data_IF_669103370501
#
_entry.id   IF_669103370501
#
_cell.length_a   1.000
_cell.length_b   1.000
_cell.length_c   1.000
_cell.angle_alpha   90.00
_cell.angle_beta   90.00
_cell.angle_gamma   90.00
#
_symmetry.space_group_name_H-M   'P 1'
#
loop_
_entity.id
_entity.type
_entity.pdbx_description
1 polymer ?
#
# COMPACT_ATOMS: atom_id res chain seq x y z
N UNK A 1 33.10 -2.14 -47.72
CA UNK A 1 32.41 -0.78 -47.32
C UNK A 1 31.20 -1.08 -46.59
N UNK A 2 31.06 -1.46 -45.07
CA UNK A 2 30.07 -1.66 -44.22
C UNK A 2 29.66 -0.26 -43.79
N UNK A 3 28.56 0.13 -44.32
CA UNK A 3 27.43 1.16 -43.94
C UNK A 3 27.26 0.88 -42.15
N UNK A 4 27.93 2.17 -41.00
CA UNK A 4 27.22 1.53 -39.75
C UNK A 4 25.48 2.14 -40.07
N UNK A 5 24.88 1.25 -39.44
CA UNK A 5 23.22 1.12 -38.91
C UNK A 5 23.14 2.60 -38.53
N UNK A 6 22.36 3.21 -38.10
CA UNK A 6 22.46 4.43 -37.61
C UNK A 6 20.54 4.62 -37.05
N UNK A 7 20.00 3.72 -36.39
CA UNK A 7 19.01 3.19 -35.82
C UNK A 7 19.14 4.28 -34.60
N UNK A 8 17.76 5.04 -33.82
CA UNK A 8 17.76 5.40 -33.21
C UNK A 8 18.61 5.23 -32.29
N UNK A 9 18.83 5.56 -31.09
CA UNK A 9 19.10 5.08 -30.28
C UNK A 9 18.48 4.22 -28.91
N UNK A 10 18.87 3.08 -28.27
CA UNK A 10 17.57 2.34 -27.43
C UNK A 10 16.89 3.31 -26.03
N UNK A 11 16.12 3.15 -26.27
CA UNK A 11 15.28 4.06 -25.14
C UNK A 11 15.91 3.92 -23.58
N UNK A 12 15.95 4.42 -22.80
CA UNK A 12 16.64 4.63 -21.84
C UNK A 12 15.33 3.98 -20.67
N UNK A 13 15.75 3.51 -19.37
CA UNK A 13 15.37 2.75 -18.11
C UNK A 13 14.22 4.51 -18.04
N UNK A 14 14.49 5.03 -17.88
CA UNK A 14 14.17 6.47 -17.40
C UNK A 14 13.23 7.06 -18.25
N UNK A 15 13.39 6.74 -19.39
CA UNK A 15 12.64 7.45 -20.56
C UNK A 15 11.20 6.49 -20.64
N UNK A 16 11.61 5.29 -20.28
CA UNK A 16 10.80 4.26 -20.74
C UNK A 16 9.29 4.32 -19.92
N UNK A 17 10.01 5.13 -18.39
CA UNK A 17 9.42 4.61 -17.49
C UNK A 17 7.98 6.10 -17.41
N UNK A 18 8.69 7.09 -18.01
CA UNK A 18 8.20 8.59 -18.02
C UNK A 18 6.87 8.55 -19.12
N UNK A 19 7.09 7.56 -20.19
CA UNK A 19 6.11 7.08 -21.37
C UNK A 19 5.44 6.75 -20.56
N UNK A 20 5.42 5.85 -19.99
CA UNK A 20 4.52 4.70 -19.23
C UNK A 20 3.78 5.78 -18.30
N UNK A 21 4.23 6.50 -17.49
CA UNK A 21 3.13 7.52 -16.76
C UNK A 21 2.17 8.31 -17.46
N UNK A 22 3.21 8.76 -18.45
CA UNK A 22 2.36 9.50 -19.63
C UNK A 22 0.83 8.98 -20.10
N UNK A 23 1.57 7.74 -20.54
CA UNK A 23 -0.31 6.97 -21.42
C UNK A 23 -0.71 6.56 -19.78
N UNK A 24 -0.18 6.17 -18.35
CA UNK A 24 -1.38 6.00 -17.04
C UNK A 24 -2.12 7.16 -17.37
N UNK A 25 -1.56 8.54 -17.18
CA UNK A 25 -2.24 9.60 -17.08
C UNK A 25 -3.13 9.51 -17.56
N UNK A 26 -2.99 9.88 -18.85
CA UNK A 26 -4.22 9.95 -20.55
C UNK A 26 -5.14 8.72 -20.25
N UNK A 27 -5.33 7.63 -19.13
CA UNK A 27 -6.21 6.27 -19.17
C UNK A 27 -6.88 6.74 -17.79
N UNK A 28 -6.25 7.39 -17.01
CA UNK A 28 -6.87 7.30 -15.42
C UNK A 28 -7.11 8.69 -14.91
N UNK A 29 -6.92 10.02 -16.06
CA UNK A 29 -7.24 11.46 -15.46
C UNK A 29 -6.13 12.05 -14.23
N UNK A 30 -5.34 11.40 -14.34
CA UNK A 30 -4.29 11.72 -12.73
C UNK A 30 -3.47 12.32 -13.51
N UNK A 31 -2.42 13.03 -13.11
CA UNK A 31 -1.25 14.18 -13.13
C UNK A 31 -0.26 12.75 -13.74
N UNK A 32 0.51 12.66 -14.70
CA UNK A 32 1.72 11.99 -14.85
C UNK A 32 2.90 11.67 -13.91
N UNK A 33 3.23 12.71 -13.33
CA UNK A 33 4.04 12.59 -12.28
C UNK A 33 3.53 11.81 -10.72
N UNK A 34 2.25 11.47 -10.58
CA UNK A 34 1.59 11.16 -9.53
C UNK A 34 1.68 9.35 -10.07
N UNK A 35 2.01 9.05 -11.43
CA UNK A 35 2.35 7.76 -11.69
C UNK A 35 3.76 7.35 -11.67
N UNK A 36 4.08 8.16 -11.69
CA UNK A 36 5.71 8.14 -11.46
C UNK A 36 6.25 7.95 -10.19
N UNK A 37 5.18 8.63 -9.18
CA UNK A 37 5.37 8.55 -7.78
C UNK A 37 4.70 6.94 -7.24
N UNK A 38 4.07 6.31 -7.52
CA UNK A 38 3.16 5.31 -7.19
C UNK A 38 4.34 4.39 -8.23
N UNK A 39 5.04 4.54 -9.05
CA UNK A 39 5.61 3.43 -9.76
C UNK A 39 6.73 3.33 -8.75
N UNK A 40 7.60 4.33 -8.70
CA UNK A 40 8.53 4.61 -7.91
C UNK A 40 8.43 3.76 -6.33
N UNK A 41 7.51 4.35 -5.76
CA UNK A 41 7.23 3.16 -4.11
C UNK A 41 7.08 2.12 -4.86
N UNK A 42 6.13 1.30 -5.68
CA UNK A 42 5.83 0.13 -5.65
C UNK A 42 7.16 -0.53 -6.25
N UNK A 43 8.17 0.25 -7.15
CA UNK A 43 9.52 -0.85 -7.41
C UNK A 43 10.34 -0.61 -6.09
N UNK A 44 10.27 0.08 -5.04
CA UNK A 44 10.85 0.32 -3.77
C UNK A 44 9.96 -0.81 -3.24
N UNK A 45 8.96 -1.42 -3.27
CA UNK A 45 8.11 -2.06 -2.36
C UNK A 45 8.75 -3.43 -2.52
N UNK A 46 8.88 -3.63 -3.99
CA UNK A 46 9.09 -5.30 -4.91
C UNK A 46 10.12 -5.29 -4.47
N UNK A 47 10.91 -4.63 -4.54
CA UNK A 47 12.52 -5.08 -4.99
C UNK A 47 14.10 -5.09 -3.29
N UNK A 48 13.35 -3.90 -2.56
CA UNK A 48 13.69 -3.54 -1.44
C UNK A 48 13.10 -4.19 0.07
N UNK A 49 11.79 -4.77 -0.02
CA UNK A 49 10.60 -5.08 0.93
C UNK A 49 9.70 -6.38 0.58
N UNK A 50 10.54 -6.82 -0.76
CA UNK A 50 9.80 -8.24 -1.48
C UNK A 50 8.41 -8.31 -0.78
N UNK A 51 7.53 -7.33 -1.66
CA UNK A 51 6.04 -7.18 -1.81
C UNK A 51 5.65 -8.30 -2.54
N UNK A 52 4.66 -8.30 -2.65
CA UNK A 52 4.22 -9.30 -3.85
C UNK A 52 2.76 -8.76 -4.11
N UNK A 53 2.20 -9.23 -5.37
CA UNK A 53 0.91 -8.83 -5.92
C UNK A 53 0.88 -7.46 -6.06
N UNK A 54 1.94 -6.73 -6.35
CA UNK A 54 1.67 -5.32 -6.35
C UNK A 54 0.63 -4.52 -7.72
N UNK A 55 -0.07 -3.99 -6.99
CA UNK A 55 -1.00 -3.04 -8.35
C UNK A 55 -1.14 -1.75 -7.85
N UNK A 56 -1.05 -1.09 -8.86
CA UNK A 56 -1.38 0.70 -9.13
C UNK A 56 -3.07 0.71 -9.42
N UNK A 57 -3.57 1.35 -7.99
CA UNK A 57 -4.92 1.25 -8.20
C UNK A 57 -5.26 2.61 -8.52
N UNK A 58 -6.45 2.82 -9.45
CA UNK A 58 -6.53 4.36 -10.09
C UNK A 58 -7.92 4.84 -9.54
N UNK A 59 -8.78 3.67 -9.39
CA UNK A 59 -10.59 3.84 -9.24
C UNK A 59 -11.17 3.04 -7.56
N UNK A 60 -11.58 3.45 -7.36
CA UNK A 60 -12.45 3.57 -5.71
C UNK A 60 -13.20 2.40 -5.84
N UNK A 61 -12.54 1.24 -5.11
CA UNK A 61 -13.38 0.64 -4.33
C UNK A 61 -14.75 -0.05 -4.25
N UNK A 62 -15.28 1.36 -3.48
CA UNK A 62 -16.46 1.64 -2.84
C UNK A 62 -17.31 2.30 -3.75
N UNK A 63 -16.60 3.36 -4.63
CA UNK A 63 -17.96 4.12 -5.12
C UNK A 63 -17.32 3.88 -6.73
N UNK A 64 -16.33 3.15 -7.22
CA UNK A 64 -16.25 3.07 -8.52
C UNK A 64 -15.37 4.42 -9.78
N UNK A 65 -15.65 5.77 -9.04
CA UNK A 65 -15.23 6.35 -9.19
C UNK A 65 -13.37 6.58 -9.22
N UNK A 66 -13.32 7.64 -9.97
CA UNK A 66 -11.60 7.57 -10.23
C UNK A 66 -11.05 8.25 -8.70
N UNK A 67 -10.31 7.77 -8.10
CA UNK A 67 -9.44 7.86 -6.81
C UNK A 67 -9.45 9.24 -6.63
N UNK A 68 -8.41 9.98 -5.50
CA UNK A 68 -8.23 11.18 -5.62
C UNK A 68 -6.82 11.10 -6.22
N UNK A 69 -6.09 10.37 -5.58
CA UNK A 69 -4.44 9.86 -6.25
C UNK A 69 -4.19 8.69 -6.89
N UNK A 70 -3.39 7.99 -7.56
CA UNK A 70 -3.34 6.40 -7.65
C UNK A 70 -2.66 6.23 -5.95
N UNK A 71 -3.26 5.05 -5.48
CA UNK A 71 -2.39 4.15 -4.82
C UNK A 71 -2.46 3.03 -5.14
N UNK A 72 -1.33 2.19 -4.33
CA UNK A 72 -0.31 0.42 -4.56
C UNK A 72 -1.59 -0.17 -3.39
N UNK A 73 -1.80 -1.29 -4.10
CA UNK A 73 -2.08 -2.22 -3.40
C UNK A 73 -1.02 -3.36 -3.42
N UNK A 74 -0.85 -4.20 -2.59
CA UNK A 74 -0.34 -5.32 -2.12
C UNK A 74 0.11 -5.97 -1.10
N UNK A 75 1.19 -7.42 -0.89
CA UNK A 75 1.02 -8.38 -0.20
C UNK A 75 2.53 -7.73 0.46
N UNK A 76 2.72 -7.59 2.29
CA UNK A 76 4.05 -7.87 2.61
C UNK A 76 4.51 -9.05 2.89
N UNK A 77 6.21 -9.19 3.16
CA UNK A 77 6.69 -10.47 3.09
C UNK A 77 6.37 -10.98 4.97
N UNK A 78 5.70 -9.86 5.56
CA UNK A 78 5.91 -10.42 6.79
C UNK A 78 4.40 -8.98 7.29
N UNK A 79 3.56 -9.68 8.13
CA UNK A 79 2.61 -8.70 8.69
C UNK A 79 3.05 -7.08 9.28
N UNK A 80 2.59 -6.35 8.29
CA UNK A 80 2.84 -5.23 8.56
C UNK A 80 2.60 -3.91 9.47
N UNK A 81 1.79 -4.49 10.06
CA UNK A 81 1.44 -3.99 11.36
C UNK A 81 0.37 -5.36 12.21
N UNK A 82 0.47 -5.07 13.85
CA UNK A 82 -0.51 -6.40 14.38
C UNK A 82 -1.12 -5.37 15.83
N UNK A 83 -2.46 -5.59 15.64
CA UNK A 83 -3.13 -4.43 16.75
C UNK A 83 -2.82 -5.20 17.97
N UNK A 84 -2.51 -4.16 18.92
CA UNK A 84 -1.74 -3.80 20.06
C UNK A 84 -2.96 -5.22 21.29
N UNK A 85 -4.10 -5.03 20.93
CA UNK A 85 -4.88 -6.07 21.70
C UNK A 85 -5.32 -7.09 21.33
N UNK A 86 -4.90 -7.49 19.73
CA UNK A 86 -4.50 -8.45 18.98
C UNK A 86 -3.22 -9.42 19.76
N UNK A 87 -2.04 -8.44 19.72
CA UNK A 87 -0.57 -8.61 20.18
C UNK A 87 -1.07 -9.67 21.98
N UNK A 88 -1.60 -8.70 22.52
CA UNK A 88 -2.09 -9.53 24.13
C UNK A 88 -3.05 -10.79 24.09
N UNK A 89 -3.90 -11.03 22.84
CA UNK A 89 -4.85 -12.39 22.67
C UNK A 89 -3.34 -13.13 22.05
N UNK A 90 -2.71 -13.20 21.29
CA UNK A 90 -1.55 -13.27 21.00
C UNK A 90 -0.99 -14.29 22.34
N UNK A 91 -0.44 -13.48 23.23
CA UNK A 91 0.71 -13.86 23.69
C UNK A 91 -0.27 -14.80 25.24
N UNK A 92 -0.98 -14.52 25.36
CA UNK A 92 -2.14 -15.13 26.05
C UNK A 92 -2.15 -16.31 25.76
N UNK A 93 -2.55 -16.79 24.61
CA UNK A 93 -3.04 -18.03 24.13
C UNK A 93 -1.40 -18.62 23.77
N UNK A 94 -0.35 -17.84 22.70
CA UNK A 94 1.12 -19.16 23.22
C UNK A 94 1.28 -19.56 24.07
N UNK A 95 0.93 -18.58 25.50
CA UNK A 95 1.53 -19.23 27.18
C UNK A 95 0.48 -20.41 27.39
N UNK A 96 -0.63 -20.20 26.94
CA UNK A 96 -1.73 -21.17 27.46
C UNK A 96 -1.37 -22.45 26.33
N UNK A 97 -1.03 -22.54 25.31
CA UNK A 97 -0.76 -23.91 24.13
C UNK A 97 0.40 -24.33 24.63
N UNK A 98 1.48 -23.31 24.49
CA UNK A 98 2.88 -23.31 24.48
C UNK A 98 3.23 -23.41 23.61
N UNK A 99 2.71 -23.17 21.78
CA UNK A 99 2.83 -22.86 20.42
C UNK A 99 2.85 -21.46 20.08
N UNK A 100 3.92 -21.37 19.04
CA UNK A 100 4.27 -19.88 18.36
C UNK A 100 2.85 -19.48 17.33
N UNK A 101 2.04 -18.59 17.62
CA UNK A 101 0.80 -18.41 16.68
C UNK A 101 1.41 -17.62 15.64
N UNK A 102 1.54 -18.47 14.52
CA UNK A 102 2.21 -18.01 12.82
C UNK A 102 0.97 -16.55 12.48
N UNK A 103 2.16 -15.57 12.01
CA UNK A 103 0.91 -14.25 11.82
C UNK A 103 0.99 -14.09 10.36
N UNK A 104 -0.16 -14.81 9.76
CA UNK A 104 -0.36 -14.60 8.48
C UNK A 104 0.10 -12.77 7.85
N UNK A 105 0.59 -12.74 6.49
CA UNK A 105 0.39 -11.63 5.65
C UNK A 105 -0.67 -10.87 4.98
N UNK A 106 -0.83 -10.13 5.04
CA UNK A 106 -2.24 -9.12 4.89
C UNK A 106 -1.86 -8.32 3.95
N UNK A 107 -3.47 -7.68 2.38
CA UNK A 107 -3.03 -6.79 1.57
C UNK A 107 -3.05 -5.39 2.31
N UNK A 108 -2.33 -4.80 1.77
CA UNK A 108 -2.24 -3.33 2.50
C UNK A 108 -2.46 -2.60 1.54
N UNK A 109 -3.10 -1.24 1.74
CA UNK A 109 -3.34 -0.07 0.67
C UNK A 109 -1.73 0.62 1.53
N UNK A 110 -1.30 1.18 -0.12
CA UNK A 110 -0.38 2.02 0.48
C UNK A 110 -0.31 3.68 -0.61
N UNK A 111 -0.31 4.49 0.55
CA UNK A 111 -0.21 5.90 -0.36
C UNK A 111 0.79 6.52 -0.88
N UNK A 112 1.37 6.53 -1.89
CA UNK A 112 2.36 7.40 -1.77
C UNK A 112 2.36 8.45 -1.90
N UNK A 113 3.33 9.54 -1.29
CA UNK A 113 3.40 10.82 -1.53
C UNK A 113 5.22 11.32 -1.44
N UNK A 114 4.93 12.90 -1.91
CA UNK A 114 6.76 13.06 -1.76
C UNK A 114 6.92 14.31 -0.53
N UNK A 115 7.90 14.58 0.11
CA UNK A 115 8.04 14.78 1.16
C UNK A 115 7.62 16.76 1.67
N UNK A 116 7.84 17.32 -0.36
CA UNK A 116 7.65 18.51 -0.58
C UNK A 116 5.87 18.67 -0.10
N UNK A 117 5.24 17.63 -0.39
CA UNK A 117 3.61 17.76 -0.62
C UNK A 117 3.23 18.46 1.07
N UNK A 118 2.65 19.22 0.39
CA UNK A 118 1.64 19.53 1.92
C UNK A 118 0.22 18.64 1.99
N UNK A 119 0.06 17.97 3.00
CA UNK A 119 -1.31 17.40 3.21
C UNK A 119 -1.89 17.99 4.65
N UNK A 120 -3.41 17.95 4.10
CA UNK A 120 -4.77 18.11 5.08
C UNK A 120 -5.21 17.40 5.35
N UNK A 121 -5.74 17.37 6.81
CA UNK A 121 -7.01 16.29 7.07
C UNK A 121 -8.17 16.07 6.02
N UNK A 122 -8.55 16.98 5.87
CA UNK A 122 -9.60 16.99 4.33
C UNK A 122 -8.79 15.91 3.20
N UNK A 123 -7.77 16.04 2.67
CA UNK A 123 -7.07 15.12 1.40
C UNK A 123 -7.37 13.49 2.06
N UNK A 124 -6.94 13.34 3.71
CA UNK A 124 -6.53 12.21 4.13
C UNK A 124 -7.71 11.60 4.34
N UNK A 125 -8.58 12.49 4.44
CA UNK A 125 -9.92 11.93 5.00
C UNK A 125 -10.76 11.55 2.93
N UNK A 126 -10.46 12.20 2.05
CA UNK A 126 -10.79 11.82 0.67
C UNK A 126 -10.09 10.58 0.32
N UNK A 127 -8.98 10.50 0.39
CA UNK A 127 -8.33 9.11 0.59
C UNK A 127 -9.11 7.80 0.92
N UNK A 128 -9.55 8.28 2.08
CA UNK A 128 -10.00 6.68 2.92
C UNK A 128 -11.64 6.39 2.22
N UNK A 129 -12.26 8.00 2.41
CA UNK A 129 -13.44 7.70 2.50
C UNK A 129 -13.66 6.85 0.71
N UNK A 130 -12.76 7.00 0.13
CA UNK A 130 -12.63 6.24 -1.97
C UNK A 130 -12.17 4.96 -1.64
N UNK A 131 -11.56 4.30 -0.37
CA UNK A 131 -11.31 2.87 -0.22
C UNK A 131 -11.94 1.73 0.35
N UNK A 132 -11.85 0.56 0.52
CA UNK A 132 -12.27 -0.58 0.97
C UNK A 132 -11.13 -0.74 2.60
N UNK A 133 -11.92 -1.37 3.20
CA UNK A 133 -10.88 -1.66 4.68
C UNK A 133 -9.48 -2.52 4.34
N UNK A 134 -10.01 -3.51 2.95
CA UNK A 134 -8.87 -4.11 2.49
C UNK A 134 -9.25 -4.12 0.90
N UNK A 135 -7.56 -3.93 0.31
CA UNK A 135 -7.73 -3.73 -0.71
C UNK A 135 -8.22 -5.16 -1.53
N UNK A 136 -8.65 -4.53 -3.08
CA UNK A 136 -9.52 -5.66 -3.89
C UNK A 136 -8.34 -6.55 -4.55
N UNK A 137 -8.74 -8.20 -4.36
CA UNK A 137 -7.93 -9.34 -5.17
C UNK A 137 -7.66 -10.36 -4.02
N UNK A 138 -7.48 -9.95 -2.39
CA UNK A 138 -7.08 -11.02 -1.50
C UNK A 138 -8.18 -11.26 -0.11
N UNK A 139 -9.59 -11.13 -0.50
CA UNK A 139 -10.35 -11.30 0.59
C UNK A 139 -11.01 -12.97 0.55
N UNK A 140 -10.53 -13.70 -0.36
CA UNK A 140 -10.79 -15.48 -0.55
C UNK A 140 -10.09 -15.88 0.25
N UNK A 141 -9.20 -15.56 1.39
CA UNK A 141 -8.09 -16.29 2.33
C UNK A 141 -8.58 -15.75 3.27
N UNK A 142 -9.21 -14.90 3.87
CA UNK A 142 -9.29 -13.87 5.19
C UNK A 142 -10.80 -14.36 5.59
N UNK A 143 -11.55 -15.19 5.36
CA UNK A 143 -12.70 -16.02 5.76
C UNK A 143 -12.27 -16.62 7.21
N UNK A 144 -11.75 -15.89 8.09
CA UNK A 144 -11.61 -16.66 9.57
C UNK A 144 -12.28 -17.10 10.25
N UNK A 145 -12.47 -18.06 10.64
CA UNK A 145 -13.54 -18.50 11.55
C UNK A 145 -13.41 -17.55 12.90
N UNK A 146 -14.39 -16.87 13.33
CA UNK A 146 -14.72 -16.25 14.54
C UNK A 146 -14.02 -16.91 16.08
N UNK A 147 -13.73 -17.97 15.58
CA UNK A 147 -12.70 -18.40 16.83
C UNK A 147 -11.06 -17.96 16.52
N UNK A 148 -10.65 -17.86 15.99
CA UNK A 148 -9.44 -17.91 15.60
C UNK A 148 -8.62 -16.43 16.43
N UNK A 149 -7.85 -16.75 16.86
CA UNK A 149 -6.71 -15.61 18.11
C UNK A 149 -6.99 -14.61 17.12
N UNK A 150 -7.44 -13.38 17.43
CA UNK A 150 -7.12 -12.15 16.45
C UNK A 150 -8.45 -11.74 15.74
N UNK A 151 -9.06 -12.82 15.24
CA UNK A 151 -10.17 -12.76 14.11
C UNK A 151 -11.09 -11.50 14.32
N UNK A 152 -11.39 -10.63 15.44
CA UNK A 152 -11.78 -9.02 15.53
C UNK A 152 -10.56 -8.01 15.23
N UNK A 153 -10.00 -8.48 14.95
CA UNK A 153 -8.73 -7.09 14.28
C UNK A 153 -8.04 -7.50 13.02
N UNK A 154 -8.60 -8.45 12.69
CA UNK A 154 -8.30 -8.78 10.79
C UNK A 154 -9.43 -8.60 9.85
N UNK A 155 -8.78 -8.67 8.77
CA UNK A 155 -9.62 -8.67 7.69
C UNK A 155 -10.13 -7.32 7.25
N UNK A 156 -11.68 -7.87 7.52
CA UNK A 156 -12.63 -6.45 7.38
C UNK A 156 -12.87 -6.44 8.45
N UNK A 157 -12.92 -6.77 9.70
CA UNK A 157 -13.05 -6.42 11.19
C UNK A 157 -11.84 -5.22 11.46
N UNK A 158 -10.57 -5.22 10.48
CA UNK A 158 -9.30 -4.31 11.38
C UNK A 158 -10.07 -3.07 10.91
N UNK A 159 -9.37 -2.29 12.15
CA UNK A 159 -9.72 -0.44 11.35
C UNK A 159 -9.03 -0.44 10.23
N UNK A 160 -9.94 0.18 10.03
CA UNK A 160 -9.09 1.14 7.89
C UNK A 160 -7.90 1.80 8.35
N UNK A 161 -6.74 1.30 7.62
CA UNK A 161 -5.48 2.05 7.70
C UNK A 161 -5.10 1.69 6.50
N UNK A 162 -3.57 2.57 6.65
CA UNK A 162 -3.14 2.73 5.30
C UNK A 162 -1.29 2.97 5.81
N UNK A 163 -0.54 2.35 4.54
CA UNK A 163 0.92 3.04 4.87
C UNK A 163 0.98 4.24 4.17
N UNK A 164 1.36 5.27 4.45
CA UNK A 164 2.03 6.29 4.18
C UNK A 164 3.40 6.24 3.74
N UNK A 165 3.65 6.21 1.86
CA UNK A 165 4.97 5.95 2.10
C UNK A 165 5.49 7.34 1.06
N UNK A 166 6.26 8.02 1.84
CA UNK A 166 6.90 9.48 1.58
C UNK A 166 8.21 9.00 0.87
N UNK A 167 8.20 9.56 -0.17
CA UNK A 167 9.53 9.42 -1.49
C UNK A 167 10.35 10.87 -0.84
N UNK A 168 11.66 10.94 -0.51
CA UNK A 168 12.65 11.99 0.01
C UNK A 168 13.34 12.36 -1.39
N UNK A 169 14.14 13.62 -1.41
CA UNK A 169 14.89 13.70 -2.36
C UNK A 169 16.26 13.34 -3.00
N UNK A 170 16.34 12.25 -1.75
CA UNK A 170 17.63 11.52 -1.82
C UNK A 170 17.28 10.43 -2.28
N UNK A 171 16.22 9.75 -2.78
CA UNK A 171 15.78 8.71 -2.98
C UNK A 171 15.46 7.39 -1.70
N UNK A 172 15.27 8.14 -0.53
CA UNK A 172 14.44 7.37 0.58
C UNK A 172 12.97 7.55 0.75
N UNK A 173 12.54 5.80 0.63
CA UNK A 173 10.93 6.04 0.99
C UNK A 173 11.11 5.67 2.52
N UNK A 174 10.35 6.82 3.16
CA UNK A 174 9.74 5.92 4.79
C UNK A 174 8.34 5.91 4.64
N UNK A 175 8.25 4.77 5.64
CA UNK A 175 6.56 4.07 6.23
C UNK A 175 6.10 4.52 7.11
N UNK A 176 4.68 4.77 7.00
CA UNK A 176 4.04 5.11 8.66
C UNK A 176 2.80 4.51 8.18
N UNK A 177 2.26 3.77 9.46
CA UNK A 177 1.32 3.58 9.03
C UNK A 177 -0.04 4.28 9.67
N UNK A 178 -1.06 4.70 8.94
CA UNK A 178 -1.91 5.88 9.20
C UNK A 178 -3.14 4.96 9.59
N UNK A 179 -4.05 5.25 10.35
CA UNK A 179 -5.19 4.37 10.63
C UNK A 179 -6.48 5.94 10.59
N UNK A 180 -7.70 5.53 10.05
CA UNK A 180 -8.63 6.22 9.92
C UNK A 180 -9.81 6.46 11.64
N UNK A 181 -9.57 7.01 11.95
CA UNK A 181 -9.72 7.66 13.46
C UNK A 181 -9.38 7.94 14.39
N UNK A 182 -9.60 8.24 15.45
CA UNK A 182 -9.05 8.72 16.92
C UNK A 182 -8.32 7.37 17.61
N UNK A 183 -7.29 6.57 17.85
CA UNK A 183 -6.43 6.09 18.77
C UNK A 183 -6.94 6.22 19.85
N UNK A 184 -7.03 5.28 21.02
CA UNK A 184 -7.63 5.53 22.44
C UNK A 184 -6.30 5.77 23.11
N UNK A 185 -6.10 6.90 23.81
CA UNK A 185 -5.21 7.36 24.18
C UNK A 185 -5.11 5.97 25.35
N UNK A 186 -3.44 5.83 25.63
CA UNK A 186 -3.33 4.88 26.69
C UNK A 186 -2.77 5.66 28.14
N UNK A 187 -3.55 5.40 28.84
CA UNK A 187 -3.02 5.38 30.23
C UNK A 187 -2.28 4.57 30.90
N UNK A 188 -0.45 4.83 30.76
CA UNK A 188 0.82 4.22 31.09
C UNK A 188 0.54 3.25 32.67
#
# INVERSE_FOLDING_TARGET
MATPDNGPPAESALQALLTAASQASKTSGHPAHLHQLASTVLYNLQYQHEWTELSIQTTSTVTGSTLPRPLVAGIPPSRAYVHPDEQVEILKAEHKTGQSIALSPEPEWVLPTHINEKWSLKKFAEVFDAIETVPPGSTETLEQDNDEVGAGWRGKNRQKRLLLATLHDDSTVVYYIVHDGIVKPRQN
#
